data_IF_524391121669
#
_entry.id   IF_524391121669
#
_cell.length_a   1.000
_cell.length_b   1.000
_cell.length_c   1.000
_cell.angle_alpha   90.00
_cell.angle_beta   90.00
_cell.angle_gamma   90.00
#
_symmetry.space_group_name_H-M   'P 1'
#
loop_
_entity.id
_entity.type
_entity.pdbx_description
1 polymer ?
#
# COMPACT_ATOMS: atom_id res chain seq x y z
N UNK A 1 -16.74 0.17 -11.28
CA UNK A 1 -15.30 -0.18 -10.75
C UNK A 1 -15.25 -1.16 -9.84
N UNK A 2 -15.62 -0.54 -8.34
CA UNK A 2 -15.90 -1.73 -7.18
C UNK A 2 -16.41 -2.48 -7.23
N UNK A 3 -16.79 -3.38 -8.02
CA UNK A 3 -17.95 -4.26 -8.26
C UNK A 3 -17.44 -5.78 -8.45
N UNK A 4 -15.84 -5.63 -9.17
CA UNK A 4 -15.29 -6.43 -10.03
C UNK A 4 -14.60 -7.46 -9.30
N UNK A 5 -14.20 -7.24 -7.90
CA UNK A 5 -13.46 -8.34 -6.93
C UNK A 5 -14.29 -7.79 -5.35
N UNK A 6 -15.00 -8.54 -4.98
CA UNK A 6 -15.64 -7.99 -3.70
C UNK A 6 -14.62 -9.28 -2.90
N UNK A 7 -13.71 -10.03 -2.89
CA UNK A 7 -12.87 -11.17 -1.95
C UNK A 7 -11.94 -10.25 -2.25
N UNK A 8 -11.46 -9.12 -2.20
CA UNK A 8 -10.40 -8.13 -2.01
C UNK A 8 -10.73 -7.01 -1.09
N UNK A 9 -9.80 -6.35 -0.35
CA UNK A 9 -9.91 -5.35 0.46
C UNK A 9 -8.61 -4.53 0.31
N UNK A 10 -8.54 -3.21 0.42
CA UNK A 10 -7.27 -2.56 0.56
C UNK A 10 -7.97 -1.49 1.86
N UNK A 11 -7.20 -1.08 3.02
CA UNK A 11 -7.29 -0.33 3.94
C UNK A 11 -5.92 0.69 3.69
N UNK A 12 -5.80 1.37 3.06
CA UNK A 12 -5.08 2.86 3.16
C UNK A 12 -5.45 3.53 4.92
N UNK A 13 -4.37 3.93 5.73
CA UNK A 13 -4.53 5.06 6.50
C UNK A 13 -4.97 6.07 6.48
N UNK A 14 -5.00 6.57 5.57
CA UNK A 14 -5.90 7.97 4.85
C UNK A 14 -5.78 7.99 3.31
N UNK A 15 -6.73 8.91 3.07
CA UNK A 15 -7.15 8.94 1.40
C UNK A 15 -6.41 11.24 1.64
N UNK A 16 -6.47 11.33 0.69
CA UNK A 16 -6.44 12.73 0.84
C UNK A 16 -7.11 13.28 -0.37
N UNK A 17 -7.96 14.56 -0.14
CA UNK A 17 -9.58 14.69 -0.53
C UNK A 17 -9.17 16.32 -1.36
N UNK A 18 -8.18 17.22 -1.32
CA UNK A 18 -7.71 17.84 -2.15
C UNK A 18 -7.00 18.31 -3.35
N UNK A 19 -7.41 19.10 -3.99
CA UNK A 19 -6.84 19.46 -5.13
C UNK A 19 -5.22 19.84 -5.17
N UNK A 20 -4.80 20.36 -3.99
CA UNK A 20 -3.80 20.63 -3.10
C UNK A 20 -2.36 19.61 -2.93
N UNK A 21 -3.19 18.82 -2.39
CA UNK A 21 -2.87 17.20 -2.25
C UNK A 21 -2.96 16.14 -3.10
N UNK A 22 -2.15 16.50 -3.66
CA UNK A 22 -2.11 15.76 -5.01
C UNK A 22 -2.75 13.72 -4.76
N UNK A 23 -4.09 13.68 -5.20
CA UNK A 23 -4.97 12.96 -4.88
C UNK A 23 -4.14 11.65 -4.73
N UNK A 24 -4.36 10.92 -3.55
CA UNK A 24 -3.41 10.05 -3.05
C UNK A 24 -4.15 9.23 -1.76
N UNK A 25 -3.46 7.97 -2.15
CA UNK A 25 -3.58 6.96 -0.54
C UNK A 25 -2.39 7.01 0.04
N UNK A 26 -2.85 7.74 1.12
CA UNK A 26 -1.16 7.64 2.48
C UNK A 26 -1.28 6.19 3.46
N UNK A 27 0.11 6.03 3.37
CA UNK A 27 0.38 4.91 4.27
C UNK A 27 1.65 5.21 5.39
N UNK A 28 1.33 4.36 6.48
CA UNK A 28 1.74 5.08 7.52
C UNK A 28 2.66 4.03 8.20
N UNK A 29 4.35 3.99 8.83
CA UNK A 29 5.08 3.17 9.12
C UNK A 29 5.66 3.98 10.28
N UNK A 30 5.50 3.53 11.46
CA UNK A 30 5.61 3.47 12.71
C UNK A 30 6.57 2.81 13.66
N UNK A 31 8.22 2.45 12.80
CA UNK A 31 8.80 1.47 13.79
C UNK A 31 9.74 2.12 14.57
N UNK A 32 9.65 1.02 15.80
CA UNK A 32 10.29 1.52 16.99
C UNK A 32 12.15 1.47 16.91
N UNK A 33 12.51 0.63 15.76
CA UNK A 33 13.34 0.75 15.88
C UNK A 33 13.99 1.33 14.36
N UNK A 34 15.58 2.07 14.11
CA UNK A 34 16.07 2.21 13.12
C UNK A 34 16.04 1.39 12.08
N UNK A 35 16.66 -0.05 12.28
CA UNK A 35 17.18 -1.01 11.84
C UNK A 35 15.57 -1.62 10.75
N UNK A 36 14.62 -1.14 11.78
CA UNK A 36 13.29 -1.88 10.96
C UNK A 36 12.97 -1.04 9.62
N UNK A 37 13.37 0.18 9.59
CA UNK A 37 13.37 0.84 8.36
C UNK A 37 13.90 0.81 7.70
N UNK A 38 14.92 -0.74 7.35
CA UNK A 38 15.56 -1.22 6.36
C UNK A 38 14.52 -2.23 5.63
N UNK A 39 13.77 -2.69 6.33
CA UNK A 39 12.50 -3.72 5.94
C UNK A 39 11.75 -2.71 4.97
N UNK A 40 11.49 -1.43 5.06
CA UNK A 40 10.50 -1.12 4.37
C UNK A 40 11.17 -0.05 3.12
N UNK A 41 12.05 0.72 3.20
CA UNK A 41 12.96 1.08 2.49
C UNK A 41 14.19 0.47 2.38
N UNK A 42 15.04 0.40 1.05
CA UNK A 42 16.58 0.43 1.41
C UNK A 42 16.84 1.06 -0.70
N UNK A 43 17.66 1.37 -0.46
CA UNK A 43 18.44 2.68 -2.30
C UNK A 43 17.59 3.57 -2.22
N UNK A 44 16.34 4.26 -1.09
CA UNK A 44 15.80 5.19 -1.32
C UNK A 44 14.15 4.92 -2.33
N UNK A 45 14.31 2.86 -2.15
CA UNK A 45 12.93 2.73 -2.63
C UNK A 45 12.53 1.94 -1.48
N UNK A 46 11.00 1.61 -1.63
CA UNK A 46 9.85 0.94 -1.00
C UNK A 46 10.27 -0.46 -1.70
N UNK A 47 10.35 -1.05 -0.43
CA UNK A 47 10.45 -2.53 -0.95
C UNK A 47 9.26 -3.40 -1.55
N UNK A 48 9.65 -4.00 -1.97
CA UNK A 48 8.67 -5.16 -3.12
C UNK A 48 7.53 -5.25 -2.39
N UNK A 49 7.45 -5.73 -1.22
CA UNK A 49 6.03 -6.06 -0.53
C UNK A 49 5.02 -4.59 -0.03
N UNK A 50 5.93 -3.60 0.03
CA UNK A 50 4.92 -2.45 0.78
C UNK A 50 4.31 -1.77 -0.89
N UNK A 51 5.65 -2.13 -1.85
CA UNK A 51 5.67 -1.68 -3.31
C UNK A 51 3.67 -2.19 -3.54
N UNK A 52 3.73 -3.24 -3.66
CA UNK A 52 2.30 -4.39 -3.78
C UNK A 52 1.33 -3.54 -2.56
N UNK A 53 1.88 -2.82 -1.69
CA UNK A 53 0.53 -2.97 -0.92
C UNK A 53 0.08 -1.07 -0.89
N UNK A 54 0.99 -0.71 -1.34
CA UNK A 54 0.02 0.72 -1.50
C UNK A 54 -0.35 0.52 -3.30
N UNK A 55 0.22 -0.10 -4.40
CA UNK A 55 -0.42 -0.06 -5.10
C UNK A 55 -1.85 -0.79 -5.21
N UNK A 56 -1.85 -1.85 -4.39
CA UNK A 56 -3.18 -2.35 -3.84
C UNK A 56 -4.52 -1.47 -3.64
N UNK A 57 -3.99 -0.66 -2.75
CA UNK A 57 -4.46 0.50 -2.01
C UNK A 57 -4.58 1.91 -2.76
N UNK A 58 -4.04 2.18 -3.80
CA UNK A 58 -4.28 3.02 -5.35
C UNK A 58 -5.42 2.58 -6.54
N UNK A 59 -5.17 0.92 -6.56
CA UNK A 59 -5.89 -0.11 -7.61
C UNK A 59 -7.44 0.11 -7.25
N UNK A 60 -7.66 0.11 -5.48
CA UNK A 60 -8.67 0.02 -4.87
C UNK A 60 -9.39 0.99 -4.62
N UNK A 61 -8.79 2.14 -4.00
CA UNK A 61 -9.22 3.32 -3.95
C UNK A 61 -9.23 4.68 -5.23
N UNK A 62 -8.77 4.16 -6.64
CA UNK A 62 -9.10 4.73 -7.58
C UNK A 62 -7.64 6.41 -7.50
N UNK A 63 -6.67 5.68 -6.77
CA UNK A 63 -5.57 7.04 -6.81
C UNK A 63 -4.68 6.59 -7.80
N UNK A 64 -4.26 7.96 -8.27
CA UNK A 64 -2.74 7.66 -9.01
C UNK A 64 -1.17 7.76 -8.37
N UNK A 65 -1.55 8.41 -6.63
CA UNK A 65 -0.10 8.39 -5.92
C UNK A 65 -0.05 7.82 -4.93
N UNK A 66 1.05 6.94 -4.39
CA UNK A 66 0.69 6.47 -2.81
C UNK A 66 1.64 7.77 -1.89
N UNK A 67 1.25 8.18 -1.10
CA UNK A 67 2.73 8.94 -0.21
C UNK A 67 2.75 7.73 1.19
N UNK A 68 3.99 7.14 0.50
CA UNK A 68 4.80 6.22 1.90
C UNK A 68 5.30 6.87 3.09
N UNK A 69 4.58 7.11 4.37
CA UNK A 69 5.15 7.90 4.79
C UNK A 69 5.97 6.51 6.58
N UNK A 70 7.42 7.36 6.69
CA UNK A 70 7.98 6.46 7.95
C UNK A 70 7.99 7.59 9.40
N UNK A 71 7.23 7.37 9.55
CA UNK A 71 7.91 8.13 11.48
C UNK A 71 9.10 7.60 11.84
N UNK A 72 9.59 8.59 12.23
CA UNK A 72 11.03 8.06 13.11
C UNK A 72 11.03 7.71 13.98
N UNK A 73 11.81 6.86 14.89
CA UNK A 73 11.34 5.61 16.18
C UNK A 73 11.31 6.60 16.69
N UNK A 74 12.12 7.64 16.59
CA UNK A 74 11.61 8.68 18.19
C UNK A 74 10.88 9.78 17.83
N UNK A 75 9.83 9.65 16.89
CA UNK A 75 8.83 10.78 16.29
C UNK A 75 8.23 11.36 17.83
N UNK A 76 7.71 11.11 19.07
CA UNK A 76 7.42 11.45 20.01
C UNK A 76 7.98 12.66 20.20
N UNK A 77 9.03 13.07 19.87
CA UNK A 77 10.50 13.80 20.61
C UNK A 77 10.61 14.98 18.95
N UNK A 78 10.94 14.12 18.32
CA UNK A 78 11.61 14.79 17.01
C UNK A 78 10.55 15.14 16.18
N UNK A 79 9.12 14.71 15.97
CA UNK A 79 7.91 14.61 15.09
C UNK A 79 8.46 14.55 13.34
N UNK A 80 9.46 13.98 13.11
CA UNK A 80 10.05 13.74 12.23
C UNK A 80 9.52 12.40 11.14
N UNK A 81 8.92 12.90 9.81
CA UNK A 81 8.52 12.05 8.78
C UNK A 81 9.29 12.00 7.55
N UNK A 82 10.22 10.44 7.22
CA UNK A 82 10.45 10.71 5.92
C UNK A 82 9.24 10.12 5.00
N UNK A 83 9.07 11.14 3.94
CA UNK A 83 7.82 10.41 2.97
C UNK A 83 8.21 10.50 1.88
N UNK A 84 7.89 8.99 1.03
CA UNK A 84 8.30 8.16 0.02
C UNK A 84 7.36 8.47 -0.89
N UNK A 85 7.18 9.26 -2.49
CA UNK A 85 5.99 9.05 -3.11
C UNK A 85 6.28 7.83 -4.38
N UNK A 86 5.30 7.16 -4.06
CA UNK A 86 5.43 6.04 -5.46
C UNK A 86 3.97 6.51 -6.44
N UNK A 87 4.14 6.09 -7.51
CA UNK A 87 3.35 6.55 -8.69
C UNK A 87 2.47 5.13 -9.48
N UNK A 88 1.17 5.26 -9.24
CA UNK A 88 0.34 4.09 -9.83
C UNK A 88 1.15 3.11 -11.27
N UNK A 89 1.25 2.08 -10.79
CA UNK A 89 1.66 1.38 -11.86
C UNK A 89 0.98 0.56 -12.21
N UNK A 90 -0.13 0.37 -13.21
CA UNK A 90 -1.32 -0.22 -13.19
C UNK A 90 -0.96 -1.61 -14.32
N UNK A 91 0.27 -2.01 -15.09
CA UNK A 91 0.80 -3.27 -15.28
C UNK A 91 0.96 -4.47 -13.74
N UNK A 92 1.43 -3.71 -13.09
CA UNK A 92 1.68 -4.47 -11.37
C UNK A 92 0.66 -4.62 -10.64
N UNK A 93 0.03 -3.54 -10.67
CA UNK A 93 -1.47 -3.68 -9.98
C UNK A 93 -2.31 -4.26 -10.49
N UNK A 94 -2.55 -4.40 -11.69
CA UNK A 94 -2.90 -5.84 -12.06
C UNK A 94 -2.53 -6.64 -11.71
N UNK A 95 -1.72 -7.55 -12.25
CA UNK A 95 -0.74 -8.42 -12.34
C UNK A 95 -0.92 -8.80 -10.87
N UNK A 96 -1.04 -8.01 -9.85
CA UNK A 96 -0.88 -8.36 -8.18
C UNK A 96 -2.65 -8.91 -7.86
N UNK A 97 -3.53 -8.16 -8.45
CA UNK A 97 -4.89 -8.68 -8.33
C UNK A 97 -5.44 -9.77 -9.14
N UNK A 98 -4.60 -9.77 -10.45
CA UNK A 98 -5.11 -11.61 -10.92
C UNK A 98 -4.11 -12.56 -10.15
N UNK A 99 -2.91 -12.40 -9.85
CA UNK A 99 -2.49 -13.59 -9.04
C UNK A 99 -3.11 -14.23 -7.66
N UNK A 100 -3.46 -12.62 -7.10
CA UNK A 100 -4.28 -12.77 -5.86
C UNK A 100 -5.83 -13.89 -5.78
N UNK A 101 -6.10 -13.70 -6.96
CA UNK A 101 -7.69 -13.95 -7.75
C UNK A 101 -7.55 -15.41 -7.76
N UNK A 102 -6.38 -16.05 -8.38
CA UNK A 102 -5.87 -17.12 -8.53
C UNK A 102 -6.03 -17.50 -7.63
N UNK A 103 -4.85 -17.32 -6.58
CA UNK A 103 -4.44 -17.44 -4.92
C UNK A 103 -5.93 -18.03 -4.36
N UNK A 104 -6.85 -17.29 -4.53
CA UNK A 104 -8.12 -17.17 -3.98
C UNK A 104 -8.61 -17.92 -4.19
N UNK A 105 -9.28 -18.24 -5.43
CA UNK A 105 -9.84 -19.60 -6.34
C UNK A 105 -9.33 -21.08 -5.64
N UNK A 106 -8.02 -20.97 -6.07
CA UNK A 106 -7.62 -22.18 -5.38
C UNK A 106 -7.41 -22.76 -4.31
N UNK A 107 -6.78 -21.73 -3.17
CA UNK A 107 -6.23 -21.64 -2.16
C UNK A 107 -7.83 -21.74 -1.04
N UNK A 108 -8.53 -21.01 -1.31
CA UNK A 108 -10.03 -20.28 -0.16
C UNK A 108 -11.00 -21.17 -0.47
N UNK A 109 -11.58 -20.49 -1.65
CA UNK A 109 -13.00 -20.49 -2.15
C UNK A 109 -13.64 -22.64 -2.31
N UNK A 110 -12.03 -23.30 -2.46
CA UNK A 110 -12.56 -24.55 -2.63
C UNK A 110 -12.73 -25.08 -0.82
N UNK A 111 -12.25 -24.11 -0.29
CA UNK A 111 -12.61 -24.75 1.09
C UNK A 111 -14.19 -24.27 1.57
N UNK A 112 -14.82 -23.05 1.02
CA UNK A 112 -15.83 -22.35 1.74
C UNK A 112 -17.28 -22.82 0.80
N UNK A 113 -16.94 -23.62 -0.03
CA UNK A 113 -18.20 -24.20 -0.92
C UNK A 113 -18.25 -25.32 -0.71
N UNK A 114 -17.69 -26.43 0.03
CA UNK A 114 -17.90 -27.69 0.78
C UNK A 114 -19.10 -27.28 1.37
#
# INVERSE_FOLDING_TARGET
>A
MWIEFPIFGASPDGLSADALSADAVIEVKCPTKEKTIANYITKNKIQAKFRAQVQTQMFFAGKQKALFCIAAPNFEESKQVTIYEEQYDEELSKKIILEAKKFWINAIYNILVQ
#
